data_IF_475982117178
#
_entry.id   IF_475982117178
#
_cell.length_a   1.000
_cell.length_b   1.000
_cell.length_c   1.000
_cell.angle_alpha   90.00
_cell.angle_beta   90.00
_cell.angle_gamma   90.00
#
_symmetry.space_group_name_H-M   'P 1'
#
loop_
_entity.id
_entity.type
_entity.pdbx_description
1 polymer ?
#
# COMPACT_ATOMS: atom_id res chain seq x y z
N UNK A 1 -3.25 -5.28 23.31
CA UNK A 1 -3.57 -3.85 22.55
C UNK A 1 -4.36 -4.01 21.29
N UNK A 2 -4.71 -2.51 20.98
CA UNK A 2 -5.32 -2.74 19.23
C UNK A 2 -4.57 -1.54 18.44
N UNK A 3 -4.01 -1.59 17.29
CA UNK A 3 -3.81 -0.30 16.23
C UNK A 3 -4.46 0.74 16.68
N UNK A 4 -3.60 1.57 15.97
CA UNK A 4 -4.46 2.94 15.93
C UNK A 4 -4.71 3.16 14.54
N UNK A 5 -5.54 4.62 13.89
CA UNK A 5 -6.17 4.66 12.73
C UNK A 5 -4.73 5.00 12.32
N UNK A 6 -3.89 5.52 12.55
CA UNK A 6 -2.34 6.45 11.97
C UNK A 6 -1.67 5.14 11.81
N UNK A 7 -1.69 4.11 12.48
CA UNK A 7 -0.62 3.21 12.53
C UNK A 7 -1.27 1.90 11.33
N UNK A 8 -2.61 1.72 11.35
CA UNK A 8 -3.39 1.03 10.06
C UNK A 8 -3.25 1.87 8.63
N UNK A 9 -3.51 3.09 8.95
CA UNK A 9 -2.86 3.55 7.42
C UNK A 9 -1.60 3.77 6.81
N UNK A 10 -0.70 3.56 7.74
CA UNK A 10 0.75 3.33 7.80
C UNK A 10 1.26 2.02 6.89
N UNK A 11 0.56 1.40 7.64
CA UNK A 11 0.76 -0.13 7.14
C UNK A 11 0.33 -0.41 6.06
N UNK A 12 -1.46 -0.13 5.57
CA UNK A 12 -1.91 -0.07 4.44
C UNK A 12 -1.07 0.82 3.17
N UNK A 13 -0.85 1.98 3.83
CA UNK A 13 0.36 2.60 2.75
C UNK A 13 1.85 1.59 2.49
N UNK A 14 2.66 1.09 3.19
CA UNK A 14 3.18 0.29 2.63
C UNK A 14 3.22 -1.06 2.05
N UNK A 15 1.24 -1.55 1.80
CA UNK A 15 1.30 -2.86 1.34
C UNK A 15 0.66 -2.76 -0.05
N UNK A 16 0.00 -1.36 -0.34
CA UNK A 16 -0.59 -0.73 -1.68
C UNK A 16 -1.89 -1.99 -1.26
N UNK A 17 -3.04 -1.08 -1.88
CA UNK A 17 -4.20 -1.66 -2.43
C UNK A 17 -3.93 -2.34 -3.89
N UNK A 18 -4.26 -3.75 -3.74
CA UNK A 18 -5.12 -4.58 -5.01
C UNK A 18 -6.26 -5.13 -5.25
N UNK A 19 -7.17 -4.70 -5.64
CA UNK A 19 -8.64 -4.76 -5.63
C UNK A 19 -8.97 -6.40 -6.32
N UNK A 20 -7.70 -6.58 -7.06
CA UNK A 20 -8.43 -8.22 -7.58
C UNK A 20 -7.36 -8.85 -7.00
N UNK A 21 -8.00 -10.81 -6.65
CA UNK A 21 -6.74 -11.38 -6.64
C UNK A 21 -5.83 -11.75 -7.66
N UNK A 22 -4.82 -12.19 -7.29
CA UNK A 22 -3.72 -11.90 -8.26
C UNK A 22 -2.85 -13.23 -7.67
N UNK A 23 -1.41 -13.14 -8.54
CA UNK A 23 -0.18 -14.52 -7.64
C UNK A 23 0.71 -13.73 -7.57
N UNK A 24 1.38 -13.22 -6.32
CA UNK A 24 2.39 -12.79 -5.74
C UNK A 24 3.52 -13.56 -6.60
N UNK A 25 5.09 -13.13 -6.31
CA UNK A 25 6.48 -13.38 -6.94
C UNK A 25 6.51 -15.01 -6.16
N UNK A 26 6.10 -15.35 -5.56
CA UNK A 26 6.28 -16.60 -5.32
C UNK A 26 5.32 -17.76 -5.18
N UNK A 27 3.83 -17.54 -6.33
CA UNK A 27 2.92 -17.94 -6.74
C UNK A 27 1.93 -18.15 -5.76
N UNK A 28 1.83 -17.39 -4.32
CA UNK A 28 0.53 -17.37 -3.75
C UNK A 28 -0.22 -16.60 -3.93
N UNK A 29 -1.58 -16.89 -3.71
CA UNK A 29 -2.77 -16.43 -4.51
C UNK A 29 -3.01 -15.39 -3.09
N UNK A 30 -3.39 -13.72 -3.71
CA UNK A 30 -3.35 -12.44 -2.58
C UNK A 30 -3.99 -11.82 -3.13
N UNK A 31 -4.82 -10.60 -2.69
CA UNK A 31 -5.90 -9.48 -2.53
C UNK A 31 -5.45 -8.82 -1.54
N UNK A 32 -6.16 -7.55 -2.07
CA UNK A 32 -6.32 -6.23 -0.90
C UNK A 32 -4.87 -6.06 -0.60
N UNK A 33 -4.38 -5.97 0.72
CA UNK A 33 -3.27 -5.36 1.01
C UNK A 33 -2.11 -7.00 1.91
N UNK A 34 -2.00 -7.39 0.35
CA UNK A 34 -1.61 -8.43 0.98
C UNK A 34 -2.25 -9.71 1.61
N UNK A 35 -3.68 -10.40 1.65
CA UNK A 35 -4.35 -10.78 2.16
C UNK A 35 -4.19 -12.14 1.06
N UNK A 36 -3.45 -13.26 2.39
CA UNK A 36 -3.56 -14.17 1.51
C UNK A 36 -4.41 -15.77 2.94
N UNK A 37 -4.80 -16.97 2.15
CA UNK A 37 -5.70 -18.00 2.87
C UNK A 37 -4.70 -18.80 3.38
N UNK A 38 -3.61 -18.15 3.86
CA UNK A 38 -2.57 -18.54 5.45
C UNK A 38 -3.11 -17.68 6.57
N UNK A 39 -3.56 -16.69 6.20
CA UNK A 39 -3.95 -16.27 7.37
C UNK A 39 -5.27 -16.88 7.88
N UNK A 40 -5.75 -16.75 9.20
CA UNK A 40 -6.71 -17.42 9.77
C UNK A 40 -7.92 -16.21 9.92
N UNK A 41 -7.51 -14.99 10.17
CA UNK A 41 -8.34 -13.98 10.27
C UNK A 41 -9.18 -13.78 8.88
N UNK A 42 -8.17 -13.59 7.82
CA UNK A 42 -8.74 -13.42 6.65
C UNK A 42 -9.43 -14.53 6.05
N UNK A 43 -9.06 -16.12 5.65
CA UNK A 43 -9.54 -17.10 5.64
C UNK A 43 -10.78 -17.46 5.85
N UNK A 44 -10.83 -16.97 7.53
CA UNK A 44 -12.00 -16.99 8.17
C UNK A 44 -13.58 -15.95 7.10
N UNK A 45 -12.73 -14.88 7.34
CA UNK A 45 -13.79 -13.46 7.03
C UNK A 45 -13.97 -13.98 5.79
N UNK A 46 -13.21 -14.43 4.37
CA UNK A 46 -14.05 -14.65 3.07
C UNK A 46 -14.68 -15.82 2.99
N UNK A 47 -14.55 -16.92 3.97
CA UNK A 47 -15.25 -18.05 3.77
C UNK A 47 -16.54 -17.78 4.38
N UNK A 48 -16.89 -16.69 5.29
CA UNK A 48 -18.38 -16.46 5.67
C UNK A 48 -18.74 -15.83 4.60
N UNK A 49 -18.13 -14.88 4.04
CA UNK A 49 -18.37 -13.67 3.15
C UNK A 49 -18.65 -14.42 1.83
N UNK A 50 -17.79 -15.67 1.49
CA UNK A 50 -18.35 -15.97 -0.25
C UNK A 50 -18.62 -17.57 -0.39
N UNK A 51 -18.53 -18.12 0.90
CA UNK A 51 -18.58 -19.46 0.98
C UNK A 51 -17.34 -20.57 0.24
N UNK A 52 -16.71 -20.02 -0.09
CA UNK A 52 -15.34 -20.97 -0.35
C UNK A 52 -13.49 -20.38 -0.28
N UNK A 53 -13.16 -20.62 -0.45
CA UNK A 53 -11.67 -19.99 -0.95
C UNK A 53 -11.47 -19.44 -1.75
N UNK A 54 -10.76 -18.14 -1.81
CA UNK A 54 -10.06 -17.56 -2.98
C UNK A 54 -9.78 -18.03 -3.78
N UNK A 55 -10.18 -17.28 -5.07
CA UNK A 55 -9.74 -17.91 -6.35
C UNK A 55 -9.13 -16.66 -7.41
N UNK A 56 -8.43 -16.87 -8.66
CA UNK A 56 -8.08 -16.20 -9.24
C UNK A 56 -9.34 -15.35 -9.82
N UNK A 57 -9.48 -13.87 -9.94
CA UNK A 57 -10.10 -13.12 -10.76
C UNK A 57 -11.34 -12.95 -9.34
N UNK A 58 -11.70 -13.44 -8.30
CA UNK A 58 -12.36 -12.86 -7.07
C UNK A 58 -12.08 -11.25 -7.09
N UNK A 59 -12.35 -10.33 -6.08
CA UNK A 59 -12.77 -8.77 -5.87
C UNK A 59 -12.77 -8.30 -4.87
N UNK A 60 -11.94 -7.56 -4.29
CA UNK A 60 -12.40 -7.06 -2.81
C UNK A 60 -12.68 -5.33 -2.93
N UNK A 61 -13.65 -4.62 -2.37
CA UNK A 61 -13.94 -3.27 -1.84
C UNK A 61 -12.87 -2.68 -1.05
N UNK A 62 -12.39 -1.82 -1.28
CA UNK A 62 -11.69 -0.72 -0.43
C UNK A 62 -11.57 -0.95 1.40
N UNK A 63 -13.01 -0.32 1.11
CA UNK A 63 -13.80 -0.11 2.40
C UNK A 63 -13.84 -1.77 3.15
N UNK A 64 -14.18 -2.92 2.75
CA UNK A 64 -14.01 -4.57 3.07
C UNK A 64 -12.31 -5.12 3.42
N UNK A 65 -11.36 -4.25 2.33
CA UNK A 65 -10.12 -4.61 2.82
C UNK A 65 -9.60 -3.47 3.84
N UNK A 66 -10.16 -2.18 4.14
CA UNK A 66 -9.90 -1.46 5.26
C UNK A 66 -10.39 -2.15 6.74
N UNK A 67 -11.81 -2.88 6.62
CA UNK A 67 -12.23 -3.63 7.96
C UNK A 67 -11.61 -4.58 7.77
N UNK A 68 -10.86 -5.43 6.94
CA UNK A 68 -10.34 -6.85 7.14
C UNK A 68 -9.01 -6.83 7.38
N UNK A 69 -8.15 -5.24 6.91
CA UNK A 69 -6.93 -4.99 7.28
C UNK A 69 -6.84 -5.09 9.28
N UNK A 70 -7.77 -4.12 10.05
CA UNK A 70 -7.58 -3.81 11.14
C UNK A 70 -7.57 -5.44 11.71
N UNK A 71 -8.96 -5.82 11.58
CA UNK A 71 -9.44 -7.21 12.49
C UNK A 71 -8.06 -7.87 12.11
N UNK A 72 -7.57 -8.09 10.84
CA UNK A 72 -6.26 -8.87 11.20
C UNK A 72 -5.37 -8.56 11.61
N UNK A 73 -4.83 -7.48 11.23
CA UNK A 73 -3.69 -6.52 12.60
C UNK A 73 -3.98 -6.80 13.77
N UNK A 74 -5.08 -6.58 14.40
CA UNK A 74 -5.60 -6.65 15.76
C UNK A 74 -5.30 -8.17 16.37
N UNK A 75 -6.29 -9.00 15.47
CA UNK A 75 -6.03 -10.41 16.12
C UNK A 75 -4.66 -11.36 15.68
N UNK A 76 -4.18 -11.02 14.97
CA UNK A 76 -2.85 -11.71 14.34
C UNK A 76 -1.65 -11.07 14.91
N UNK A 77 -1.15 -9.83 14.02
CA UNK A 77 0.59 -9.80 14.42
C UNK A 77 -0.02 -8.47 15.72
N UNK A 78 -0.91 -7.89 16.23
CA UNK A 78 -0.80 -7.07 17.58
C UNK A 78 -1.64 -8.06 18.35
N UNK A 79 -1.97 -9.21 18.26
CA UNK A 79 -1.65 -9.83 19.60
C UNK A 79 -0.42 -10.67 19.88
N UNK A 80 0.60 -11.01 18.79
CA UNK A 80 1.47 -11.63 18.85
C UNK A 80 2.77 -10.09 19.31
N UNK A 81 2.20 -9.14 19.11
CA UNK A 81 3.48 -7.87 19.46
C UNK A 81 2.99 -7.83 21.18
N UNK A 82 1.13 -7.84 21.59
CA UNK A 82 1.15 -7.69 22.80
C UNK A 82 1.74 -8.66 23.70
N UNK A 83 1.18 -10.30 23.08
CA UNK A 83 2.06 -11.35 23.84
C UNK A 83 3.81 -11.36 24.02
N UNK A 84 4.35 -10.71 22.96
CA UNK A 84 5.98 -10.23 23.71
C UNK A 84 6.21 -9.06 23.95
N UNK A 85 5.91 -8.40 24.45
CA UNK A 85 6.10 -7.07 24.59
C UNK A 85 5.30 -6.73 25.75
N UNK A 86 3.97 -7.14 26.30
CA UNK A 86 2.88 -6.84 26.88
C UNK A 86 2.47 -5.11 26.63
N UNK A 87 1.94 -4.26 27.58
CA UNK A 87 1.46 -3.36 27.10
C UNK A 87 3.23 -2.01 26.68
N UNK A 88 2.69 -1.37 25.64
CA UNK A 88 3.55 -0.38 24.77
C UNK A 88 3.01 1.21 24.76
N UNK A 89 3.79 1.79 24.50
CA UNK A 89 3.81 3.12 24.26
C UNK A 89 2.76 2.91 22.66
N UNK A 90 1.63 3.61 22.36
CA UNK A 90 0.54 3.20 21.05
C UNK A 90 1.81 3.32 20.27
N UNK A 91 2.66 4.14 19.53
CA UNK A 91 3.49 4.44 18.78
C UNK A 91 4.47 3.24 18.54
N UNK A 92 5.04 2.58 19.34
CA UNK A 92 6.09 1.42 19.41
C UNK A 92 4.88 0.32 19.13
N UNK A 93 3.69 0.44 19.35
CA UNK A 93 3.10 -1.05 19.70
C UNK A 93 2.90 -0.93 18.05
N UNK A 94 2.29 0.46 17.02
CA UNK A 94 1.81 0.53 15.90
C UNK A 94 3.06 0.45 14.99
N UNK A 95 4.24 0.48 15.28
CA UNK A 95 5.87 0.36 14.60
C UNK A 95 5.70 -1.19 14.89
N UNK A 96 5.58 -1.56 15.56
CA UNK A 96 6.19 -3.16 16.13
C UNK A 96 4.96 -4.08 15.14
N UNK A 97 3.20 -3.36 14.80
CA UNK A 97 2.72 -4.19 14.40
C UNK A 97 3.40 -3.79 12.55
N UNK A 98 3.93 -3.07 12.32
CA UNK A 98 4.01 -3.09 10.61
C UNK A 98 5.13 -3.56 10.58
N UNK A 99 6.55 -3.88 11.37
CA UNK A 99 7.03 -4.62 11.40
C UNK A 99 6.79 -6.03 11.37
N UNK A 100 6.31 -6.36 12.06
CA UNK A 100 5.41 -7.96 12.34
C UNK A 100 4.35 -8.24 11.08
N UNK A 101 4.04 -7.80 10.31
CA UNK A 101 2.95 -7.57 9.28
C UNK A 101 4.07 -8.46 7.61
N UNK A 102 5.03 -7.15 8.00
CA UNK A 102 5.68 -7.57 6.59
C UNK A 102 7.06 -7.91 6.80
N UNK A 103 7.31 -8.58 8.06
CA UNK A 103 8.34 -9.83 8.04
C UNK A 103 7.94 -11.05 8.90
N UNK A 104 6.82 -10.78 9.75
CA UNK A 104 6.17 -12.41 9.72
C UNK A 104 6.20 -11.79 11.64
N UNK A 105 5.53 -12.78 12.08
CA UNK A 105 5.87 -12.64 13.89
C UNK A 105 7.36 -13.36 14.72
N UNK A 106 7.56 -14.14 13.38
CA UNK A 106 9.14 -14.10 13.80
C UNK A 106 10.47 -13.25 13.91
N UNK A 107 9.48 -11.69 13.33
CA UNK A 107 10.60 -10.91 13.37
C UNK A 107 10.71 -10.54 14.80
N UNK A 108 9.65 -10.54 15.63
CA UNK A 108 9.13 -10.33 17.45
C UNK A 108 10.09 -10.80 18.17
N UNK A 109 11.50 -11.67 17.40
CA UNK A 109 12.42 -12.76 18.39
C UNK A 109 13.71 -11.96 18.00
N UNK A 110 13.62 -11.07 16.78
CA UNK A 110 15.24 -10.86 16.60
C UNK A 110 15.88 -9.75 17.13
N UNK A 111 16.80 -9.06 16.60
CA UNK A 111 17.96 -8.17 17.91
C UNK A 111 16.73 -7.17 17.96
N UNK A 112 16.00 -6.41 17.12
CA UNK A 112 15.04 -4.87 17.28
C UNK A 112 14.71 -5.41 18.21
N UNK A 113 13.45 -6.25 18.49
CA UNK A 113 12.91 -6.81 19.56
C UNK A 113 13.35 -7.07 21.01
N UNK A 114 14.16 -7.58 20.85
CA UNK A 114 15.06 -8.02 22.33
C UNK A 114 15.11 -6.51 22.97
N UNK A 115 16.05 -5.44 21.82
CA UNK A 115 16.14 -4.34 22.54
C UNK A 115 14.90 -3.73 22.65
N UNK A 116 14.24 -3.32 22.07
CA UNK A 116 12.64 -2.84 22.56
C UNK A 116 11.93 -3.14 23.76
N UNK A 117 12.36 -4.91 23.91
CA UNK A 117 11.65 -5.53 25.29
C UNK A 117 12.71 -5.18 26.40
N UNK A 118 13.83 -4.89 26.23
CA UNK A 118 14.84 -4.01 27.01
C UNK A 118 15.05 -2.87 27.48
N UNK A 119 13.63 -1.81 26.96
CA UNK A 119 13.50 -0.72 27.35
C UNK A 119 14.01 0.65 26.38
N UNK A 120 15.00 -0.32 25.57
CA UNK A 120 15.97 0.67 24.41
C UNK A 120 15.38 0.67 22.85
N UNK A 121 14.44 1.56 22.68
CA UNK A 121 13.95 1.89 21.72
C UNK A 121 14.62 2.50 20.58
N UNK A 122 15.55 3.86 21.20
CA UNK A 122 16.50 4.23 20.23
C UNK A 122 16.98 3.16 19.48
N UNK A 123 17.68 1.75 20.23
CA UNK A 123 18.63 0.86 19.65
C UNK A 123 17.89 -0.07 18.45
N UNK A 124 16.47 -0.36 19.23
CA UNK A 124 15.75 -0.63 18.42
C UNK A 124 15.38 -0.66 17.04
N UNK A 125 15.00 1.28 17.51
CA UNK A 125 15.24 2.09 15.76
C UNK A 125 16.51 1.78 15.21
N UNK A 126 17.18 1.68 15.87
CA UNK A 126 18.92 1.81 15.03
C UNK A 126 19.26 0.39 14.20
N UNK A 127 18.67 -0.55 15.11
CA UNK A 127 18.91 -2.32 14.29
C UNK A 127 17.94 -2.07 13.23
N UNK A 128 16.56 -1.68 13.27
CA UNK A 128 15.62 -1.47 12.54
C UNK A 128 16.12 -0.91 10.92
N UNK A 129 16.53 0.23 11.45
CA UNK A 129 16.80 1.28 10.33
C UNK A 129 18.51 1.08 9.59
N UNK A 130 19.06 0.07 9.89
CA UNK A 130 20.01 -0.94 9.36
C UNK A 130 20.08 -1.82 8.68
N UNK A 131 18.95 -2.99 9.11
CA UNK A 131 18.58 -4.48 8.81
C UNK A 131 17.58 -4.63 8.44
N UNK A 132 17.24 -5.77 7.78
CA UNK A 132 16.24 -6.60 7.50
C UNK A 132 15.38 -5.99 6.57
N UNK A 133 16.47 -5.48 5.43
CA UNK A 133 15.68 -4.48 4.38
C UNK A 133 16.26 -5.17 3.09
N UNK A 134 16.47 -6.50 3.27
CA UNK A 134 17.23 -7.43 1.84
C UNK A 134 15.82 -8.56 1.30
N UNK A 135 16.31 -9.10 0.23
CA UNK A 135 15.24 -10.06 0.18
C UNK A 135 15.83 -11.01 -1.03
N UNK A 136 16.25 -12.16 -1.11
CA UNK A 136 16.54 -12.74 -2.11
C UNK A 136 18.31 -12.72 -2.06
N UNK A 137 18.58 -12.06 -1.01
CA UNK A 137 20.01 -11.99 -0.51
C UNK A 137 20.51 -10.03 -0.86
N UNK A 138 19.72 -9.32 -1.79
CA UNK A 138 19.43 -8.20 -2.38
C UNK A 138 19.13 -6.38 -1.06
N UNK A 139 19.85 -5.86 -1.01
CA UNK A 139 19.06 -4.74 -0.56
C UNK A 139 17.96 -4.07 -1.48
N UNK A 140 16.71 -4.35 -1.08
CA UNK A 140 15.29 -3.57 -1.61
C UNK A 140 15.29 -1.94 -1.52
N UNK A 141 15.43 -0.83 -2.05
CA UNK A 141 15.62 0.51 -1.76
C UNK A 141 13.57 0.53 -0.71
N UNK A 142 12.95 -0.15 -1.58
CA UNK A 142 11.42 -0.16 -1.16
C UNK A 142 11.61 -0.45 0.37
N UNK A 143 12.56 -1.39 1.00
CA UNK A 143 12.65 -2.68 1.80
C UNK A 143 13.22 -1.27 3.18
N UNK A 144 14.46 -1.18 2.49
CA UNK A 144 15.29 0.30 3.44
C UNK A 144 14.21 1.47 3.81
N UNK A 145 13.76 1.85 2.66
CA UNK A 145 12.56 3.10 3.15
C UNK A 145 11.68 2.78 3.68
N UNK A 146 10.80 1.45 3.80
CA UNK A 146 10.31 1.17 5.06
C UNK A 146 10.80 0.67 6.61
N UNK A 147 11.68 0.20 6.68
CA UNK A 147 12.77 -0.29 8.11
C UNK A 147 13.26 1.25 8.32
N UNK A 148 13.76 2.57 7.60
CA UNK A 148 13.46 3.79 8.48
C UNK A 148 12.77 4.48 8.69
N UNK A 149 11.38 4.27 7.75
CA UNK A 149 10.51 4.77 8.35
C UNK A 149 9.40 4.61 9.79
N UNK A 150 9.65 2.86 9.61
CA UNK A 150 9.50 2.14 11.43
C UNK A 150 10.14 2.32 12.35
N UNK A 151 11.36 2.85 12.00
CA UNK A 151 12.40 3.39 12.97
C UNK A 151 11.79 4.64 13.39
N UNK A 152 11.66 5.48 12.79
CA UNK A 152 11.40 6.47 12.98
C UNK A 152 10.33 6.77 13.85
N UNK A 153 8.77 6.31 13.21
CA UNK A 153 7.56 6.10 14.23
C UNK A 153 8.00 5.49 15.38
N UNK A 154 8.91 4.70 15.51
CA UNK A 154 9.25 3.76 16.70
C UNK A 154 9.96 4.67 17.30
N UNK A 155 10.73 5.75 17.32
CA UNK A 155 11.78 6.60 18.22
C UNK A 155 10.78 8.18 18.43
N UNK A 156 10.03 8.23 17.73
CA UNK A 156 9.55 9.86 17.54
C UNK A 156 7.84 10.17 17.44
N UNK A 157 7.19 8.77 17.37
CA UNK A 157 5.82 8.62 17.19
C UNK A 157 5.07 9.55 16.10
N UNK A 158 6.31 10.09 15.41
CA UNK A 158 5.48 10.68 13.68
C UNK A 158 5.55 9.55 13.30
N UNK A 159 4.66 9.44 12.35
CA UNK A 159 4.03 8.67 11.24
C UNK A 159 4.75 9.35 9.48
N UNK A 160 5.66 8.59 8.95
CA UNK A 160 6.30 9.25 8.30
C UNK A 160 5.29 9.26 6.55
N UNK A 161 4.91 10.20 5.90
CA UNK A 161 3.81 10.19 4.53
C UNK A 161 2.30 10.35 4.99
N UNK A 162 2.11 10.65 6.49
CA UNK A 162 1.06 10.72 7.41
C UNK A 162 0.89 12.35 7.97
N UNK A 163 2.07 12.34 8.83
CA UNK A 163 2.45 13.57 9.98
C UNK A 163 2.53 14.56 8.91
N UNK A 164 3.81 14.66 8.00
CA UNK A 164 3.78 15.26 6.63
C UNK A 164 2.66 16.50 6.34
N UNK A 165 1.84 15.80 6.27
CA UNK A 165 0.62 16.53 5.79
C UNK A 165 0.27 17.45 6.71
N UNK A 166 0.51 17.42 7.60
CA UNK A 166 -0.19 18.22 8.98
C UNK A 166 1.04 19.16 9.69
N UNK A 167 1.97 19.03 9.66
CA UNK A 167 3.07 20.05 9.95
C UNK A 167 2.99 21.80 9.42
N UNK A 168 3.07 22.60 9.89
CA UNK A 168 2.50 24.25 9.33
C UNK A 168 3.48 24.06 7.76
N UNK A 169 3.04 24.08 6.89
CA UNK A 169 3.41 24.12 5.75
C UNK A 169 3.86 25.72 5.63
N UNK A 170 4.97 25.75 4.94
CA UNK A 170 5.74 27.30 4.43
C UNK A 170 4.51 28.13 3.48
N UNK A 171 4.41 29.38 4.22
CA UNK A 171 3.58 30.23 3.14
C UNK A 171 3.35 30.01 1.69
N UNK A 172 4.41 29.81 0.81
CA UNK A 172 4.75 29.70 -0.45
C UNK A 172 3.95 28.78 -0.79
N UNK A 173 4.50 27.21 -0.11
CA UNK A 173 3.38 25.80 -0.45
C UNK A 173 2.46 26.07 -0.54
N UNK A 174 1.54 26.77 0.27
CA UNK A 174 0.19 26.88 0.28
C UNK A 174 -0.58 27.63 -0.33
N UNK A 175 0.25 28.81 -0.58
CA UNK A 175 -0.04 29.51 -2.03
C UNK A 175 -0.65 29.19 -3.13
N UNK A 176 0.75 28.43 -3.08
CA UNK A 176 1.33 27.43 -4.33
C UNK A 176 0.22 25.86 -4.52
N UNK A 177 -0.33 25.71 -3.31
CA UNK A 177 -1.81 24.48 -3.26
C UNK A 177 -2.91 25.28 -3.48
N UNK A 178 -2.78 26.41 -3.69
CA UNK A 178 -4.63 26.67 -3.36
C UNK A 178 -4.75 27.30 -4.67
N UNK A 179 -3.63 27.84 -5.25
CA UNK A 179 -3.65 28.38 -6.71
C UNK A 179 -3.68 27.09 -7.98
N UNK A 180 -3.46 26.05 -7.42
CA UNK A 180 -3.30 24.74 -7.96
C UNK A 180 -4.59 24.19 -8.05
N UNK A 181 -5.19 24.05 -6.35
CA UNK A 181 -6.74 23.82 -6.49
C UNK A 181 -7.91 24.44 -6.96
N UNK A 182 -7.42 25.79 -7.91
CA UNK A 182 -8.40 26.81 -8.19
C UNK A 182 -8.48 26.48 -9.66
N UNK A 183 -7.35 26.25 -9.97
CA UNK A 183 -7.25 25.86 -11.66
C UNK A 183 -7.60 24.96 -11.72
N UNK A 184 -7.61 23.78 -10.92
CA UNK A 184 -8.06 22.44 -11.04
C UNK A 184 -10.06 22.46 -11.19
N UNK A 185 -10.29 23.34 -9.93
CA UNK A 185 -11.78 23.58 -9.80
C UNK A 185 -12.54 24.66 -10.62
N UNK A 186 -11.63 25.49 -11.44
CA UNK A 186 -12.08 26.39 -12.66
C UNK A 186 -12.13 25.66 -13.84
N UNK A 187 -11.16 24.43 -14.36
CA UNK A 187 -11.26 23.39 -15.30
C UNK A 187 -12.56 22.69 -14.99
N UNK A 188 -13.13 22.71 -13.86
CA UNK A 188 -14.12 21.60 -13.38
C UNK A 188 -15.53 22.77 -13.80
N UNK A 189 -15.51 23.79 -14.30
CA UNK A 189 -16.51 24.05 -14.48
C UNK A 189 -16.68 24.87 -12.86
N UNK A 190 -16.29 24.98 -11.38
CA UNK A 190 -15.84 25.71 -10.42
C UNK A 190 -15.39 27.18 -10.45
N UNK A 191 -16.53 28.29 -10.56
CA UNK A 191 -15.81 29.45 -10.83
C UNK A 191 -15.98 30.15 -9.61
N UNK A 192 -16.41 30.28 -8.18
CA UNK A 192 -16.25 30.50 -7.61
C UNK A 192 -15.13 31.54 -7.13
N UNK A 193 -15.39 32.65 -6.98
CA UNK A 193 -14.02 33.56 -6.41
C UNK A 193 -13.61 32.97 -4.86
N UNK A 194 -14.30 32.88 -4.08
CA UNK A 194 -13.43 32.26 -3.08
C UNK A 194 -13.30 30.54 -3.15
N UNK A 195 -12.25 30.12 -3.11
CA UNK A 195 -11.83 29.14 -2.98
C UNK A 195 -12.66 27.86 -2.37
N UNK A 196 -12.77 28.41 -0.97
CA UNK A 196 -13.38 27.62 0.15
C UNK A 196 -14.90 27.15 -0.15
N UNK A 197 -15.73 28.22 -1.13
CA UNK A 197 -16.94 28.03 -1.71
C UNK A 197 -17.00 27.29 -2.69
N UNK A 198 -15.61 27.47 -4.11
CA UNK A 198 -15.54 26.34 -5.16
C UNK A 198 -15.07 25.03 -4.95
N UNK A 199 -14.40 25.01 -3.06
CA UNK A 199 -14.48 23.41 -2.85
C UNK A 199 -15.82 22.80 -2.48
N UNK A 200 -16.38 23.41 -1.56
CA UNK A 200 -17.79 23.10 -1.09
C UNK A 200 -18.33 22.96 -1.68
N UNK A 201 -18.64 23.75 -3.62
CA UNK A 201 -19.31 23.23 -4.12
C UNK A 201 -19.10 21.78 -5.02
N UNK A 202 -17.60 22.03 -5.58
CA UNK A 202 -17.30 20.57 -5.48
C UNK A 202 -17.30 19.48 -4.87
N UNK A 203 -17.71 19.53 -3.34
CA UNK A 203 -17.46 18.27 -2.30
C UNK A 203 -18.83 18.15 -2.31
N UNK A 204 -20.19 18.80 -2.73
CA UNK A 204 -21.49 18.55 -2.69
C UNK A 204 -22.02 17.63 -3.79
N UNK A 205 -21.09 17.79 -5.10
CA UNK A 205 -21.31 17.01 -6.29
C UNK A 205 -20.52 15.93 -6.33
N UNK A 206 -19.81 15.57 -5.30
CA UNK A 206 -18.96 14.19 -5.52
C UNK A 206 -19.06 13.54 -4.39
N UNK A 207 -19.88 13.36 -4.21
CA UNK A 207 -19.68 11.62 -2.98
C UNK A 207 -19.13 10.83 -3.10
N UNK A 208 -18.18 10.15 -1.85
CA UNK A 208 -18.69 10.53 -0.14
C UNK A 208 -17.67 11.46 0.13
N UNK A 209 -17.48 12.65 -0.47
CA UNK A 209 -16.54 13.50 -0.02
C UNK A 209 -17.55 14.58 1.43
N UNK A 210 -16.74 14.72 2.21
CA UNK A 210 -17.03 15.64 3.20
C UNK A 210 -17.36 17.13 2.82
N UNK A 211 -18.46 17.87 2.95
CA UNK A 211 -17.98 19.10 2.53
C UNK A 211 -17.69 20.32 3.48
N UNK A 212 -16.25 20.30 3.75
CA UNK A 212 -16.08 20.89 4.82
C UNK A 212 -14.90 22.14 4.47
N UNK A 213 -15.01 22.07 2.79
CA UNK A 213 -14.41 23.23 2.37
C UNK A 213 -12.76 23.25 1.86
N UNK A 214 -12.24 22.05 2.28
CA UNK A 214 -10.51 21.70 2.51
C UNK A 214 -10.68 21.22 1.60
N UNK A 215 -9.81 21.73 0.12
CA UNK A 215 -9.12 20.96 -0.80
C UNK A 215 -7.83 19.91 -0.61
N UNK A 216 -7.73 19.23 0.35
CA UNK A 216 -6.93 18.03 1.04
C UNK A 216 -6.97 16.96 -0.07
N UNK A 217 -6.04 16.13 -0.06
CA UNK A 217 -5.96 14.84 -0.74
C UNK A 217 -7.20 14.24 -1.35
N UNK A 218 -7.83 13.85 -0.73
CA UNK A 218 -9.23 13.58 -1.20
C UNK A 218 -9.96 13.78 -2.25
N UNK A 219 -10.47 15.50 -2.02
CA UNK A 219 -10.90 16.23 -2.56
C UNK A 219 -10.45 16.43 -4.06
N UNK A 220 -8.67 16.47 -3.75
CA UNK A 220 -7.89 16.82 -4.96
C UNK A 220 -7.84 15.61 -5.79
N UNK A 221 -7.45 14.22 -5.34
CA UNK A 221 -7.70 13.23 -5.87
C UNK A 221 -8.67 13.08 -6.73
N UNK A 222 -9.83 13.04 -6.03
CA UNK A 222 -11.19 13.31 -7.35
C UNK A 222 -11.57 14.07 -7.87
N UNK A 223 -11.03 15.46 -8.22
CA UNK A 223 -10.94 16.41 -9.12
C UNK A 223 -10.35 15.99 -10.40
N UNK A 224 -8.82 15.60 -9.95
CA UNK A 224 -8.08 14.94 -10.67
C UNK A 224 -8.74 13.63 -11.54
N UNK A 225 -9.29 12.67 -10.93
CA UNK A 225 -10.14 11.82 -11.85
C UNK A 225 -11.02 12.25 -12.51
N UNK A 226 -12.05 13.68 -12.08
CA UNK A 226 -12.92 13.75 -13.00
C UNK A 226 -12.18 14.80 -13.91
N UNK A 227 -11.36 15.13 -14.36
CA UNK A 227 -10.49 15.96 -15.50
C UNK A 227 -9.85 15.13 -16.27
N UNK A 228 -9.43 14.06 -15.90
CA UNK A 228 -9.05 12.69 -16.58
C UNK A 228 -10.18 12.37 -17.60
N UNK A 229 -11.07 11.92 -16.79
CA UNK A 229 -12.52 11.80 -17.40
C UNK A 229 -12.98 12.66 -18.37
N UNK A 230 -13.02 13.91 -18.01
CA UNK A 230 -13.19 15.00 -19.34
C UNK A 230 -12.52 15.23 -20.26
N UNK A 231 -11.41 14.82 -20.10
CA UNK A 231 -10.68 14.71 -21.58
C UNK A 231 -10.46 13.64 -22.14
N UNK A 232 -11.15 12.47 -21.59
CA UNK A 232 -10.88 11.38 -22.23
C UNK A 232 -12.58 11.60 -22.65
N UNK A 233 -13.42 12.17 -22.40
CA UNK A 233 -14.80 12.64 -23.12
C UNK A 233 -15.08 13.15 -24.56
N UNK A 234 -13.70 14.48 -24.25
CA UNK A 234 -13.61 15.04 -25.57
C UNK A 234 -12.75 14.48 -26.57
N UNK A 235 -11.86 13.51 -26.59
CA UNK A 235 -11.07 12.49 -27.15
C UNK A 235 -11.38 10.83 -26.92
N UNK A 236 -12.63 10.83 -27.41
CA UNK A 236 -12.94 9.41 -27.98
C UNK A 236 -12.19 8.62 -28.36
N UNK A 237 -11.38 7.30 -27.89
CA UNK A 237 -10.52 6.87 -28.12
C UNK A 237 -11.00 6.41 -29.84
N UNK A 238 -10.59 6.54 -30.82
CA UNK A 238 -10.67 6.09 -32.27
C UNK A 238 -11.43 4.88 -32.21
N UNK A 239 -12.15 4.19 -33.10
CA UNK A 239 -12.42 2.80 -32.84
C UNK A 239 -11.43 1.94 -32.85
N UNK A 240 -11.03 0.83 -32.43
CA UNK A 240 -10.23 -0.14 -32.78
C UNK A 240 -9.77 -0.72 -33.86
N UNK A 241 -8.79 -0.38 -34.83
CA UNK A 241 -8.62 -0.61 -36.02
C UNK A 241 -8.14 -2.46 -35.51
N UNK A 242 -9.33 -3.25 -35.99
CA UNK A 242 -9.30 -4.74 -35.26
C UNK A 242 -7.79 -5.00 -35.99
N UNK A 243 -6.34 -5.76 -35.43
CA UNK A 243 -5.47 -5.81 -35.98
C UNK A 243 -5.94 -7.48 -36.09
N UNK A 244 -6.35 -7.55 -37.42
CA UNK A 244 -6.08 -8.94 -38.30
C UNK A 244 -4.68 -9.06 -38.51
N UNK A 245 -4.30 -10.25 -38.00
CA UNK A 245 -2.55 -10.92 -38.59
C UNK A 245 -1.27 -9.41 -38.19
N UNK A 246 -1.31 -9.36 -36.86
CA UNK A 246 0.44 -8.90 -36.91
C UNK A 246 0.61 -9.22 -35.15
N UNK A 247 0.30 -10.52 -34.47
CA UNK A 247 1.33 -10.79 -33.24
C UNK A 247 2.06 -11.94 -33.42
N UNK A 248 2.49 -12.50 -34.71
CA UNK A 248 3.12 -13.53 -34.79
C UNK A 248 4.40 -13.33 -34.79
N UNK A 249 4.82 -12.25 -34.11
CA UNK A 249 6.43 -11.37 -34.57
C UNK A 249 6.82 -11.30 -32.38
N UNK A 250 5.89 -11.38 -32.03
CA UNK A 250 6.59 -11.69 -30.18
C UNK A 250 6.33 -13.26 -30.24
N UNK A 251 5.88 -13.90 -30.68
CA UNK A 251 6.04 -15.58 -30.02
C UNK A 251 7.94 -16.00 -30.75
N UNK A 252 7.98 -15.66 -32.00
CA UNK A 252 9.45 -16.04 -32.43
C UNK A 252 10.61 -15.48 -31.69
N UNK A 253 10.72 -14.47 -30.60
CA UNK A 253 11.67 -13.91 -29.59
C UNK A 253 11.96 -15.04 -28.73
N UNK A 254 10.76 -15.72 -28.13
CA UNK A 254 10.59 -16.37 -27.33
C UNK A 254 11.16 -17.70 -27.29
N UNK A 255 10.85 -18.30 -28.61
CA UNK A 255 11.26 -19.57 -28.94
C UNK A 255 12.37 -19.52 -29.69
N UNK A 256 13.54 -18.53 -29.71
CA UNK A 256 14.81 -18.81 -29.43
C UNK A 256 15.64 -19.32 -28.56
N UNK A 257 15.47 -18.26 -27.27
CA UNK A 257 15.45 -18.77 -26.03
C UNK A 257 15.49 -19.76 -25.66
N UNK A 258 14.26 -20.84 -25.67
CA UNK A 258 14.09 -21.61 -25.97
C UNK A 258 14.97 -23.44 -26.27
N UNK A 259 15.48 -23.03 -27.23
CA UNK A 259 16.44 -23.84 -28.02
C UNK A 259 17.32 -23.79 -27.55
N UNK A 260 18.38 -23.17 -27.06
CA UNK A 260 19.47 -22.84 -26.90
C UNK A 260 19.55 -23.38 -25.32
N UNK A 261 19.11 -23.29 -24.50
CA UNK A 261 18.87 -24.08 -23.04
C UNK A 261 18.19 -25.06 -23.11
N UNK A 262 17.89 -26.02 -23.86
CA UNK A 262 17.25 -27.48 -24.79
C UNK A 262 18.76 -28.01 -24.97
N UNK A 263 19.68 -27.59 -25.89
CA UNK A 263 20.90 -27.93 -26.52
C UNK A 263 21.96 -27.99 -25.63
N UNK A 264 21.97 -27.01 -24.46
CA UNK A 264 22.58 -26.85 -23.24
C UNK A 264 22.62 -27.96 -22.04
N UNK A 265 21.79 -28.60 -22.22
CA UNK A 265 21.41 -29.49 -21.02
C UNK A 265 21.80 -30.85 -21.68
N UNK A 266 21.15 -31.21 -22.87
CA UNK A 266 22.15 -32.15 -23.73
C UNK A 266 23.41 -32.43 -23.27
N UNK A 267 24.40 -31.28 -23.03
CA UNK A 267 25.84 -31.67 -23.21
C UNK A 267 26.63 -31.97 -21.70
N UNK A 268 25.79 -31.19 -20.69
CA UNK A 268 26.21 -32.06 -19.16
C UNK A 268 25.57 -33.39 -19.37
N UNK A 269 26.08 -34.57 -19.66
CA UNK A 269 25.36 -35.86 -19.08
C UNK A 269 26.05 -35.86 -17.49
N UNK A 270 25.32 -36.82 -16.78
CA UNK A 270 25.41 -36.81 -15.43
C UNK A 270 26.83 -37.59 -14.63
N UNK A 271 27.32 -36.61 -14.21
CA UNK A 271 28.53 -37.03 -13.50
C UNK A 271 28.01 -37.81 -12.33
N UNK A 272 28.31 -39.33 -11.82
CA UNK A 272 28.03 -40.04 -11.16
C UNK A 272 27.54 -39.81 -9.56
#
# INVERSE_FOLDING_TARGET
MKISDKGLAFIAGHEGFVSTAYRDPVGVLTIGYGFTMRSRVFAAWWRTRHGRALRMGDAISRADADVILKRLVDEEYGAAVTARFGALPQHHFDAACSVAYNLGPRALTWRWARALSAGDPARAAAILSANYNTARGRKLPGLVRRRKEEAHLLRTGVFPGLDRAEAPRRPADALMDEESAMRMLRALGYRQADPMAATRAFQRDSPPLAVDGIFGPKTRAAADRRLQATVRSRHPASPAIRPSSLTWMLAVGLALLGAVRAAWRRWRGPSR
#
